data_IF_132612802705
#
_entry.id   IF_132612802705
#
_cell.length_a   1.000
_cell.length_b   1.000
_cell.length_c   1.000
_cell.angle_alpha   90.00
_cell.angle_beta   90.00
_cell.angle_gamma   90.00
#
_symmetry.space_group_name_H-M   'P 1'
#
loop_
_entity.id
_entity.type
_entity.pdbx_description
1 polymer ?
#
# COMPACT_ATOMS: atom_id res chain seq x y z
N UNK A 1 -23.28 -0.35 -35.99
CA UNK A 1 -23.13 -0.37 -34.41
C UNK A 1 -22.20 0.14 -33.82
N UNK A 2 -22.56 1.36 -32.74
CA UNK A 2 -20.96 1.93 -32.51
C UNK A 2 -20.37 0.99 -31.70
N UNK A 3 -19.24 1.40 -31.46
CA UNK A 3 -18.38 0.68 -30.66
C UNK A 3 -18.13 0.88 -29.07
N UNK A 4 -19.52 1.53 -28.38
CA UNK A 4 -19.53 2.06 -27.32
C UNK A 4 -20.49 1.05 -26.61
N UNK A 5 -20.86 0.05 -27.17
CA UNK A 5 -21.87 -1.02 -26.49
C UNK A 5 -21.18 -2.32 -25.94
N UNK A 6 -19.87 -2.41 -25.78
CA UNK A 6 -19.43 -3.40 -24.95
C UNK A 6 -19.54 -3.28 -23.78
N UNK A 7 -20.18 -4.00 -22.62
CA UNK A 7 -19.93 -3.32 -21.24
C UNK A 7 -17.98 -3.51 -21.10
N UNK A 8 -17.50 -2.46 -20.08
CA UNK A 8 -16.40 -2.57 -19.84
C UNK A 8 -16.23 -4.17 -18.95
N UNK A 9 -14.41 -4.48 -19.41
CA UNK A 9 -14.18 -5.83 -18.71
C UNK A 9 -13.66 -4.94 -17.17
N UNK A 10 -14.24 -6.01 -16.19
CA UNK A 10 -14.00 -5.69 -14.82
C UNK A 10 -13.12 -6.85 -14.22
N UNK A 11 -12.34 -6.37 -12.80
CA UNK A 11 -11.94 -7.82 -12.51
C UNK A 11 -11.38 -7.12 -10.97
N UNK A 12 -11.37 -7.85 -9.88
CA UNK A 12 -11.54 -7.78 -8.65
C UNK A 12 -10.21 -8.88 -8.19
N UNK A 13 -8.78 -8.31 -7.07
CA UNK A 13 -8.25 -8.75 -6.62
C UNK A 13 -8.36 -8.51 -5.20
N UNK A 14 -7.99 -9.75 -4.99
CA UNK A 14 -7.83 -9.60 -3.19
C UNK A 14 -6.38 -10.40 -2.59
N UNK A 15 -5.55 -9.62 -2.54
CA UNK A 15 -4.11 -9.61 -1.67
C UNK A 15 -3.83 -10.18 -0.37
N UNK A 16 -3.91 -11.04 0.40
CA UNK A 16 -3.53 -11.21 1.55
C UNK A 16 -1.81 -10.97 1.96
N UNK A 17 -1.98 -10.26 2.93
CA UNK A 17 -0.71 -9.79 3.40
C UNK A 17 -0.28 -10.36 4.82
N UNK A 18 0.96 -10.66 5.66
CA UNK A 18 1.29 -11.41 6.83
C UNK A 18 0.62 -10.61 7.93
N UNK A 19 0.60 -8.88 7.70
CA UNK A 19 -0.09 -8.09 8.33
C UNK A 19 -0.64 -6.47 8.02
N UNK A 20 -1.23 -6.23 8.81
CA UNK A 20 -2.18 -4.79 8.28
C UNK A 20 -0.88 -3.64 7.75
N UNK A 21 0.12 -3.64 8.52
CA UNK A 21 1.01 -2.55 8.40
C UNK A 21 1.56 -2.71 7.13
N UNK A 22 1.57 -4.18 6.80
CA UNK A 22 2.15 -4.75 5.30
C UNK A 22 1.07 -4.37 4.33
N UNK A 23 -0.39 -4.78 4.33
CA UNK A 23 -1.12 -4.07 3.65
C UNK A 23 -1.35 -2.28 3.16
N UNK A 24 -1.15 -1.88 4.49
CA UNK A 24 -1.10 -0.23 4.28
C UNK A 24 0.03 -0.05 3.33
N UNK A 25 1.49 -0.40 3.40
CA UNK A 25 2.37 -0.46 2.80
C UNK A 25 2.72 -0.21 1.73
N UNK A 26 1.90 -1.49 1.21
CA UNK A 26 2.12 -2.17 -0.14
C UNK A 26 1.00 -1.04 -0.96
N UNK A 27 -0.27 -0.78 -0.15
CA UNK A 27 -1.02 0.33 -0.89
C UNK A 27 -0.51 1.69 -0.88
N UNK A 28 0.30 2.13 -0.51
CA UNK A 28 1.21 3.51 -0.38
C UNK A 28 2.42 3.71 -1.44
N UNK A 29 2.80 2.31 -1.79
CA UNK A 29 3.78 2.18 -2.70
C UNK A 29 3.51 2.23 -3.96
N UNK A 30 2.20 0.94 -4.02
CA UNK A 30 1.65 0.91 -5.57
C UNK A 30 0.38 1.71 -5.87
N UNK A 31 0.15 2.82 -5.01
CA UNK A 31 -0.91 4.07 -5.57
C UNK A 31 0.08 5.17 -6.24
N UNK A 32 1.30 5.09 -6.32
CA UNK A 32 2.07 6.38 -6.93
C UNK A 32 2.17 5.54 -8.55
N UNK A 33 2.31 4.51 -8.36
CA UNK A 33 2.58 3.89 -9.94
C UNK A 33 1.10 4.33 -10.87
N UNK A 34 1.49 5.29 -11.32
CA UNK A 34 0.30 5.94 -12.40
C UNK A 34 -0.35 5.10 -13.61
N UNK A 35 -1.49 4.65 -14.30
CA UNK A 35 -1.37 3.69 -15.12
C UNK A 35 -1.38 4.58 -16.86
N UNK A 36 -0.77 3.54 -17.42
CA UNK A 36 -0.43 3.64 -18.86
C UNK A 36 -1.53 4.26 -19.59
N UNK A 37 -2.34 3.96 -19.17
CA UNK A 37 -3.51 4.45 -20.21
C UNK A 37 -4.80 5.07 -19.46
N UNK A 38 -5.61 6.23 -20.07
CA UNK A 38 -7.02 6.42 -19.77
C UNK A 38 -8.30 5.36 -19.89
N UNK A 39 -7.65 3.92 -20.83
CA UNK A 39 -8.60 3.02 -21.22
C UNK A 39 -8.38 1.64 -20.16
N UNK A 40 -8.02 2.30 -19.18
CA UNK A 40 -7.87 1.21 -17.59
C UNK A 40 -7.97 2.05 -16.53
N UNK A 41 -8.88 1.42 -15.78
CA UNK A 41 -9.00 2.31 -14.31
C UNK A 41 -8.37 1.07 -13.16
N UNK A 42 -7.69 1.72 -12.20
CA UNK A 42 -7.49 0.75 -11.64
C UNK A 42 -7.75 1.70 -9.72
N UNK A 43 -8.76 1.23 -8.90
CA UNK A 43 -8.99 1.73 -7.69
C UNK A 43 -8.05 0.72 -6.68
N UNK A 44 -7.48 0.79 -5.93
CA UNK A 44 -6.37 0.02 -4.79
C UNK A 44 -7.54 0.76 -3.34
N UNK A 45 -7.51 -0.40 -2.36
CA UNK A 45 -7.88 -0.14 -1.17
C UNK A 45 -7.30 -1.53 -0.22
N UNK A 46 -7.30 -0.95 1.48
CA UNK A 46 -7.76 -2.31 1.92
C UNK A 46 -8.96 -2.18 2.67
N UNK A 47 -8.87 -3.78 2.95
CA UNK A 47 -10.15 -3.82 3.22
C UNK A 47 -10.90 -3.63 4.32
N UNK A 48 -11.95 -2.73 4.44
CA UNK A 48 -11.98 -2.35 6.39
C UNK A 48 -12.49 -3.60 7.01
N UNK A 49 -12.89 -5.15 6.43
CA UNK A 49 -13.10 -5.96 7.41
C UNK A 49 -11.94 -6.88 7.40
N UNK A 50 -11.06 -6.93 6.74
CA UNK A 50 -9.85 -7.77 6.19
C UNK A 50 -8.57 -7.06 6.89
N UNK A 51 -8.39 -5.90 7.42
CA UNK A 51 -7.12 -4.89 7.34
C UNK A 51 -5.81 -5.64 6.84
N UNK A 52 -5.41 -6.95 6.69
CA UNK A 52 -4.47 -7.77 5.82
C UNK A 52 -4.59 -7.58 4.31
N UNK A 53 -5.74 -7.23 4.01
CA UNK A 53 -6.25 -7.56 2.93
C UNK A 53 -6.23 -6.08 1.89
N UNK A 54 -5.05 -6.28 0.74
CA UNK A 54 -5.18 -5.12 0.02
C UNK A 54 -6.39 -5.49 -1.12
N UNK A 55 -7.31 -5.01 -1.43
CA UNK A 55 -8.21 -4.42 -2.71
C UNK A 55 -8.13 -4.07 -3.74
N UNK A 56 -7.75 -4.68 -4.92
CA UNK A 56 -7.67 -4.13 -5.90
C UNK A 56 -8.87 -4.16 -7.32
N UNK A 57 -9.45 -3.01 -7.42
CA UNK A 57 -10.53 -3.12 -8.60
C UNK A 57 -10.13 -2.48 -9.99
N UNK A 58 -9.86 -3.30 -10.84
CA UNK A 58 -10.49 -3.11 -12.31
C UNK A 58 -11.17 -2.51 -13.11
N UNK A 59 -11.14 -1.65 -13.92
CA UNK A 59 -12.16 -1.45 -15.12
C UNK A 59 -11.74 -1.35 -16.26
N UNK A 60 -11.49 -1.77 -17.48
CA UNK A 60 -10.65 -2.10 -18.71
C UNK A 60 -11.80 -1.75 -19.46
N UNK A 61 -11.24 -1.06 -20.89
CA UNK A 61 -12.06 -1.52 -22.42
C UNK A 61 -12.14 -2.56 -22.82
N UNK A 62 -11.45 -3.41 -22.69
CA UNK A 62 -11.00 -4.89 -23.05
C UNK A 62 -10.51 -5.59 -22.24
N UNK A 63 -10.82 -6.82 -22.37
CA UNK A 63 -10.53 -8.06 -21.48
C UNK A 63 -8.06 -8.38 -21.93
N UNK A 64 -7.92 -7.93 -23.37
CA UNK A 64 -6.76 -7.68 -23.41
C UNK A 64 -6.22 -6.51 -22.76
N UNK A 65 -6.66 -5.77 -22.61
CA UNK A 65 -5.89 -4.15 -21.78
C UNK A 65 -5.93 -5.05 -20.18
N UNK A 66 -7.59 -5.53 -19.44
CA UNK A 66 -7.38 -6.06 -18.83
C UNK A 66 -6.10 -6.63 -18.23
N UNK A 67 -5.59 -7.58 -18.77
CA UNK A 67 -4.46 -8.35 -18.77
C UNK A 67 -3.32 -7.86 -18.91
N UNK A 68 -3.05 -6.78 -19.62
CA UNK A 68 -1.52 -5.90 -19.44
C UNK A 68 -1.66 -5.54 -18.57
N UNK A 69 -3.36 -5.02 -17.58
CA UNK A 69 -2.92 -4.17 -16.54
C UNK A 69 -2.39 -5.12 -15.53
N UNK A 70 -3.26 -5.76 -15.64
CA UNK A 70 -2.53 -6.82 -14.02
C UNK A 70 -1.69 -7.36 -14.50
N UNK A 71 -1.12 -8.01 -15.32
CA UNK A 71 0.31 -8.40 -15.29
C UNK A 71 1.56 -6.94 -14.96
N UNK A 72 1.11 -6.04 -15.77
CA UNK A 72 2.32 -4.90 -14.88
C UNK A 72 1.99 -4.86 -13.45
N UNK A 73 0.82 -4.56 -12.91
CA UNK A 73 0.64 -4.80 -11.63
C UNK A 73 1.17 -5.89 -10.75
N UNK A 74 1.46 -6.80 -11.42
CA UNK A 74 2.15 -8.08 -10.15
C UNK A 74 3.42 -7.86 -10.37
N UNK A 75 3.95 -7.01 -11.56
CA UNK A 75 5.57 -6.73 -11.65
C UNK A 75 5.90 -6.10 -10.20
N UNK A 76 5.17 -4.48 -10.73
CA UNK A 76 5.06 -4.03 -9.13
C UNK A 76 5.32 -4.22 -8.01
N UNK A 77 3.79 -5.03 -7.60
CA UNK A 77 4.12 -5.79 -6.58
C UNK A 77 4.91 -6.69 -5.79
N UNK A 78 5.63 -7.65 -7.53
CA UNK A 78 6.80 -8.15 -7.09
C UNK A 78 8.06 -7.44 -6.36
N UNK A 79 8.26 -6.36 -7.12
CA UNK A 79 9.33 -5.34 -6.59
C UNK A 79 8.80 -4.77 -5.23
N UNK A 80 7.48 -4.84 -4.54
CA UNK A 80 7.27 -4.13 -3.55
C UNK A 80 7.34 -5.44 -2.18
N UNK A 81 6.84 -6.32 -2.77
CA UNK A 81 7.02 -7.49 -1.73
C UNK A 81 8.73 -7.47 -1.59
N UNK A 82 9.76 -7.66 -2.58
CA UNK A 82 11.10 -8.17 -2.36
C UNK A 82 11.70 -7.15 -1.65
N UNK A 83 11.25 -6.04 -1.45
CA UNK A 83 11.83 -4.95 -0.88
C UNK A 83 11.53 -5.25 0.69
N UNK A 84 10.02 -5.68 0.61
CA UNK A 84 9.69 -5.39 2.03
C UNK A 84 9.93 -6.41 2.62
N UNK A 85 10.39 -7.74 1.87
CA UNK A 85 11.15 -9.30 2.56
C UNK A 85 12.26 -8.70 2.87
N UNK A 86 13.11 -7.72 1.88
CA UNK A 86 14.36 -7.39 2.58
C UNK A 86 15.00 -6.10 3.67
N UNK A 87 14.03 -5.43 3.95
CA UNK A 87 13.70 -3.99 4.58
C UNK A 87 12.80 -4.64 5.95
N UNK A 88 12.15 -5.67 6.05
CA UNK A 88 11.57 -6.15 6.97
C UNK A 88 12.21 -6.89 7.58
N UNK A 89 13.67 -6.57 7.88
CA UNK A 89 14.58 -7.21 8.98
C UNK A 89 14.02 -6.68 10.40
N UNK A 90 13.71 -5.46 10.92
CA UNK A 90 13.40 -5.15 12.07
C UNK A 90 12.82 -4.14 11.99
N UNK A 91 11.68 -3.55 12.61
CA UNK A 91 10.81 -2.48 13.01
C UNK A 91 11.94 -1.81 13.81
N UNK A 92 12.53 -0.97 12.80
CA UNK A 92 13.89 -0.50 13.68
C UNK A 92 13.53 0.53 14.84
N UNK A 93 12.66 0.47 15.73
CA UNK A 93 12.38 0.72 17.05
C UNK A 93 11.63 -0.32 17.80
N UNK A 94 12.35 -1.52 18.02
CA UNK A 94 11.69 -2.11 19.50
C UNK A 94 11.62 -0.55 19.96
N UNK A 95 10.31 -0.74 20.87
CA UNK A 95 10.00 0.69 21.82
C UNK A 95 11.35 1.13 22.77
N UNK A 96 11.85 2.31 22.25
CA UNK A 96 12.98 3.00 22.90
C UNK A 96 13.01 2.62 24.47
N UNK A 97 13.36 1.29 25.13
CA UNK A 97 13.82 0.91 26.14
C UNK A 97 15.09 1.19 26.74
N UNK A 98 15.11 2.72 26.47
CA UNK A 98 16.03 3.80 27.06
C UNK A 98 15.08 4.76 27.87
N UNK A 99 15.00 4.51 28.89
CA UNK A 99 14.45 5.67 30.17
C UNK A 99 15.49 6.41 29.89
N UNK A 100 14.94 7.61 29.19
CA UNK A 100 16.09 8.64 28.79
C UNK A 100 16.23 9.50 30.49
N UNK A 101 16.18 8.81 31.60
CA UNK A 101 16.79 9.15 32.89
C UNK A 101 17.57 9.56 32.61
N UNK A 102 18.37 10.45 32.55
CA UNK A 102 19.73 11.09 32.62
C UNK A 102 19.83 11.22 30.85
N UNK A 103 19.01 11.79 30.47
CA UNK A 103 19.45 12.58 28.93
C UNK A 103 19.82 14.11 29.43
N UNK A 104 21.30 14.36 29.66
CA UNK A 104 21.82 15.71 30.00
C UNK A 104 21.60 16.98 29.12
N UNK A 105 20.23 17.06 28.92
CA UNK A 105 19.82 17.92 28.38
C UNK A 105 18.32 18.43 28.77
N UNK A 106 17.46 17.86 29.32
CA UNK A 106 16.30 18.75 29.97
C UNK A 106 16.31 18.74 31.61
N UNK A 107 16.49 20.41 31.92
CA UNK A 107 16.91 20.51 32.90
C UNK A 107 15.36 21.10 33.01
N UNK A 108 14.53 20.82 34.17
CA UNK A 108 13.21 20.34 35.13
C UNK A 108 13.28 22.39 35.41
N UNK A 109 12.38 23.12 34.67
CA UNK A 109 11.58 24.04 34.61
C UNK A 109 11.33 24.36 36.28
N UNK A 110 12.14 24.66 37.15
CA UNK A 110 11.25 24.79 38.56
C UNK A 110 10.52 26.12 38.39
N UNK A 111 9.40 25.53 37.92
CA UNK A 111 8.21 26.83 38.80
C UNK A 111 8.48 27.41 39.66
N UNK A 112 9.43 28.83 40.20
CA UNK A 112 9.42 29.83 40.86
C UNK A 112 7.36 30.31 41.29
N UNK A 113 6.81 29.54 41.98
CA UNK A 113 5.84 30.31 42.57
C UNK A 113 6.62 30.94 43.85
N UNK A 114 6.13 31.95 43.33
CA UNK A 114 6.52 33.47 44.48
C UNK A 114 4.79 34.46 44.12
#
# INVERSE_FOLDING_TARGET
MHADDIPPAQSTLNIPFPTPAHANNALRALVVDDELSSLVKRTLSVSPDTPNVLDVHYTATTNRMLRVAVNGFFDSLGVVLGVMEELDVDTVLKEGKESVEGAQGLMPIKRSVG
#
